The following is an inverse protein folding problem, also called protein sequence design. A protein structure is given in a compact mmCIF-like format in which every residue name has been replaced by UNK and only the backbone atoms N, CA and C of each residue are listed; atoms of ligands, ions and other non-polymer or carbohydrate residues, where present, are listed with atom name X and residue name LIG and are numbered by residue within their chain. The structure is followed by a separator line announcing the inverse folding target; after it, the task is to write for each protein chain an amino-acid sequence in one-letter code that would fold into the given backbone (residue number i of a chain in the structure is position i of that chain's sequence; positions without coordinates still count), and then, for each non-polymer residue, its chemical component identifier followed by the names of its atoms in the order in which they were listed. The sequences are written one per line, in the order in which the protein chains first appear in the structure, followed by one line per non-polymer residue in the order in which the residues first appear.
data_IF_107753080327
#
_entry.id   IF_107753080327
#
_cell.length_a   1.000
_cell.length_b   1.000
_cell.length_c   1.000
_cell.angle_alpha   90.00
_cell.angle_beta   90.00
_cell.angle_gamma   90.00
#
_symmetry.space_group_name_H-M   'P 1'
#
loop_
_entity.id
_entity.type
_entity.pdbx_description
1 polymer ?
#
# COMPACT_ATOMS: atom_id res chain seq x y z
N UNK A 1 -13.97 -5.54 -11.11
CA UNK A 1 -13.82 -5.90 -10.38
C UNK A 1 -14.16 -6.46 -8.68
N UNK A 2 -14.82 -5.70 -7.93
CA UNK A 2 -15.67 -5.62 -6.51
C UNK A 2 -16.45 -6.48 -6.38
N UNK A 3 -17.56 -6.89 -7.98
CA UNK A 3 -18.72 -7.74 -8.05
C UNK A 3 -17.91 -8.90 -7.93
N UNK A 4 -17.03 -9.56 -8.39
CA UNK A 4 -16.41 -11.11 -8.91
C UNK A 4 -15.34 -11.20 -7.75
N UNK A 5 -15.36 -10.29 -6.72
CA UNK A 5 -14.54 -10.99 -5.65
C UNK A 5 -15.60 -11.25 -4.86
N UNK A 6 -16.55 -11.16 -4.33
CA UNK A 6 -17.77 -10.86 -3.48
C UNK A 6 -18.48 -12.68 -4.60
N UNK A 7 -18.80 -12.67 -5.21
CA UNK A 7 -19.33 -13.90 -6.37
C UNK A 7 -18.32 -14.88 -5.81
N UNK A 8 -16.88 -14.68 -5.60
CA UNK A 8 -15.70 -15.92 -5.53
C UNK A 8 -15.23 -16.65 -3.88
N UNK A 9 -15.80 -15.82 -3.11
CA UNK A 9 -15.96 -16.24 -1.84
C UNK A 9 -17.18 -16.69 -1.85
N UNK A 10 -18.35 -16.42 -2.33
CA UNK A 10 -19.94 -17.06 -2.04
C UNK A 10 -19.55 -18.28 -2.75
N UNK A 11 -19.49 -18.43 -4.05
CA UNK A 11 -19.41 -19.87 -4.90
C UNK A 11 -18.57 -20.75 -4.19
N UNK A 12 -17.41 -20.37 -3.30
CA UNK A 12 -16.51 -21.60 -2.33
C UNK A 12 -17.29 -22.35 -1.16
N UNK A 13 -18.33 -21.44 -0.67
CA UNK A 13 -18.96 -21.83 0.47
C UNK A 13 -20.28 -22.46 0.35
N UNK A 14 -20.67 -22.36 -1.02
CA UNK A 14 -21.61 -23.24 -1.34
C UNK A 14 -21.78 -24.69 -2.00
N UNK A 15 -20.33 -24.81 -2.81
CA UNK A 15 -19.78 -26.28 -3.07
C UNK A 15 -19.56 -27.28 -2.02
N UNK A 16 -19.39 -26.37 -1.28
CA UNK A 16 -18.93 -27.57 0.11
C UNK A 16 -20.41 -28.14 0.91
N UNK A 17 -21.73 -27.62 0.36
CA UNK A 17 -22.47 -28.36 1.20
C UNK A 17 -23.72 -29.82 -0.12
N UNK A 18 -23.28 -29.17 -1.74
CA UNK A 18 -24.10 -29.76 -2.41
C UNK A 18 -23.30 -31.12 -3.00
N UNK A 19 -22.27 -31.43 -2.38
CA UNK A 19 -21.10 -32.60 -2.75
C UNK A 19 -21.64 -33.91 -1.87
N UNK A 20 -22.37 -33.70 -0.81
CA UNK A 20 -22.80 -34.88 -0.12
C UNK A 20 -23.64 -35.67 0.14
N UNK A 21 -24.86 -35.00 -1.10
CA UNK A 21 -25.96 -36.49 -1.32
C UNK A 21 -26.29 -36.66 -2.71
N UNK A 22 -25.40 -37.90 -3.36
CA UNK A 22 -25.94 -38.59 -3.99
C UNK A 22 -24.95 -39.62 -4.28
N UNK A 23 -25.36 -40.42 -3.39
CA UNK A 23 -24.61 -41.83 -3.95
C UNK A 23 -25.39 -42.93 -3.11
N UNK A 24 -26.64 -43.13 -3.88
CA UNK A 24 -27.60 -44.56 -3.86
C UNK A 24 -28.37 -44.61 -5.35
N UNK A 25 -27.32 -44.67 -6.24
CA UNK A 25 -27.87 -45.78 -6.98
C UNK A 25 -27.06 -47.00 -6.68
N UNK A 26 -28.25 -48.17 -6.26
CA UNK A 26 -27.76 -49.70 -5.89
C UNK A 26 -27.83 -50.30 -8.02
N UNK A 27 -26.36 -50.03 -8.30
CA UNK A 27 -25.91 -50.84 -9.18
C UNK A 27 -25.97 -52.54 -8.42
N UNK A 28 -26.96 -53.04 -10.15
CA UNK A 28 -26.91 -54.74 -9.43
C UNK A 28 -25.22 -55.56 -10.20
N UNK A 29 -25.57 -55.85 -9.12
CA UNK A 29 -24.02 -56.95 -8.62
C UNK A 29 -24.79 -58.14 -9.33
N UNK A 30 -23.83 -58.75 -10.28
CA UNK A 30 -23.48 -60.44 -10.90
C UNK A 30 -23.09 -61.35 -10.19
N UNK A 31 -23.47 -62.16 -9.85
CA UNK A 31 -23.14 -63.56 -8.84
C UNK A 31 -23.39 -64.66 -9.77
N UNK A 32 -22.39 -65.27 -9.76
CA UNK A 32 -22.42 -66.79 -10.57
C UNK A 32 -22.16 -67.78 -9.24
N UNK A 33 -23.07 -68.93 -9.46
CA UNK A 33 -23.35 -69.72 -8.59
C UNK A 33 -23.00 -71.44 -9.76
N UNK A 34 -22.05 -72.23 -9.49
CA UNK A 34 -21.69 -73.58 -10.07
C UNK A 34 -22.77 -74.50 -8.88
N UNK A 35 -23.57 -75.28 -9.13
CA UNK A 35 -24.42 -76.16 -9.03
C UNK A 35 -24.41 -77.25 -9.87
N UNK A 36 -23.90 -78.87 -8.93
CA UNK A 36 -24.25 -79.89 -9.71
C UNK A 36 -25.71 -80.23 -10.17
N UNK A 37 -25.96 -80.69 -11.30
CA UNK A 37 -26.92 -81.52 -11.77
C UNK A 37 -26.96 -83.01 -11.50
N UNK A 38 -28.61 -83.70 -11.15
CA UNK A 38 -28.64 -85.11 -11.32
C UNK A 38 -27.91 -86.13 -11.58
N UNK A 39 -26.97 -85.78 -12.59
CA UNK A 39 -26.23 -86.08 -13.33
C UNK A 39 -24.76 -86.01 -13.17
N UNK A 40 -24.08 -85.26 -12.08
CA UNK A 40 -23.32 -84.90 -11.70
C UNK A 40 -22.39 -84.11 -12.74
N UNK A 41 -23.10 -83.31 -13.30
CA UNK A 41 -22.47 -82.48 -14.25
C UNK A 41 -22.63 -80.56 -13.66
N UNK A 42 -21.54 -80.08 -13.48
CA UNK A 42 -21.66 -78.48 -12.99
C UNK A 42 -22.47 -77.52 -14.45
N UNK A 43 -23.52 -76.74 -13.89
CA UNK A 43 -24.16 -75.70 -13.91
C UNK A 43 -23.88 -74.85 -13.03
N UNK A 44 -23.77 -73.40 -14.40
CA UNK A 44 -23.92 -72.40 -13.76
C UNK A 44 -25.37 -71.61 -13.84
N UNK A 45 -25.21 -70.61 -12.91
CA UNK A 45 -26.22 -69.84 -12.45
C UNK A 45 -25.80 -68.73 -12.52
N UNK A 46 -26.58 -67.76 -13.33
CA UNK A 46 -26.15 -65.98 -12.69
C UNK A 46 -27.32 -65.56 -12.15
N UNK A 47 -27.50 -64.26 -11.36
CA UNK A 47 -27.87 -63.94 -10.51
C UNK A 47 -29.57 -63.29 -11.73
N UNK A 48 -29.29 -63.73 -13.02
CA UNK A 48 -30.41 -63.09 -14.17
C UNK A 48 -30.63 -64.59 -14.37
N UNK A 49 -30.26 -65.63 -13.98
CA UNK A 49 -30.75 -66.90 -14.56
C UNK A 49 -29.78 -67.76 -15.09
N UNK A 50 -29.78 -68.91 -15.80
CA UNK A 50 -29.31 -70.05 -16.19
C UNK A 50 -28.24 -69.59 -17.34
N UNK A 51 -26.44 -69.85 -16.81
CA UNK A 51 -25.89 -69.22 -17.82
C UNK A 51 -24.75 -68.40 -16.61
N UNK A 52 -23.61 -67.87 -17.71
CA UNK A 52 -22.98 -66.62 -17.39
C UNK A 52 -23.43 -65.44 -16.82
N UNK A 53 -22.85 -64.57 -16.33
CA UNK A 53 -22.87 -62.83 -16.58
C UNK A 53 -22.72 -62.36 -17.67
N UNK A 54 -23.36 -61.37 -18.20
CA UNK A 54 -23.14 -61.03 -19.40
C UNK A 54 -21.93 -60.04 -19.65
N UNK A 55 -20.95 -59.68 -20.72
CA UNK A 55 -19.71 -59.25 -20.56
C UNK A 55 -20.06 -57.80 -20.10
N UNK A 56 -19.06 -57.18 -19.26
CA UNK A 56 -19.10 -55.85 -18.75
C UNK A 56 -20.21 -55.92 -17.42
N UNK A 57 -20.57 -57.18 -16.57
CA UNK A 57 -21.46 -56.86 -15.89
C UNK A 57 -19.73 -57.23 -14.52
N UNK A 58 -20.52 -56.31 -13.41
CA UNK A 58 -19.34 -56.54 -12.13
C UNK A 58 -19.82 -58.06 -11.53
N UNK A 59 -18.39 -58.56 -11.90
CA UNK A 59 -18.30 -59.90 -11.29
C UNK A 59 -18.34 -59.63 -9.95
N UNK A 60 -18.27 -60.41 -9.22
CA UNK A 60 -17.33 -60.21 -7.44
C UNK A 60 -16.33 -60.90 -7.89
N UNK A 61 -15.58 -61.59 -8.52
CA UNK A 61 -14.49 -61.87 -8.46
C UNK A 61 -13.69 -61.18 -10.43
N UNK A 62 -12.65 -60.18 -10.01
CA UNK A 62 -12.05 -60.28 -10.98
C UNK A 62 -12.06 -59.70 -12.19
N UNK A 63 -12.43 -57.76 -12.44
CA UNK A 63 -11.53 -57.50 -13.37
C UNK A 63 -11.16 -55.73 -12.88
N UNK A 64 -11.21 -55.46 -11.95
CA UNK A 64 -9.76 -54.25 -11.66
C UNK A 64 -8.74 -54.53 -10.54
N UNK A 65 -7.48 -54.50 -10.77
CA UNK A 65 -6.36 -55.04 -10.43
C UNK A 65 -5.97 -53.70 -8.88
N UNK A 66 -6.88 -53.28 -8.62
CA UNK A 66 -7.19 -52.27 -7.43
C UNK A 66 -8.30 -53.23 -6.54
N UNK A 67 -8.17 -53.16 -4.86
CA UNK A 67 -8.87 -53.32 -3.94
C UNK A 67 -10.28 -52.27 -4.02
N UNK A 68 -11.01 -52.53 -3.23
CA UNK A 68 -12.10 -51.48 -2.97
C UNK A 68 -11.33 -50.65 -2.12
N UNK A 69 -10.49 -50.63 -1.39
CA UNK A 69 -9.86 -49.82 -0.48
C UNK A 69 -9.04 -49.21 -1.04
N UNK A 70 -8.19 -49.41 -2.35
CA UNK A 70 -7.00 -48.65 -3.05
C UNK A 70 -7.76 -47.80 -3.58
N UNK A 71 -9.39 -47.98 -4.63
CA UNK A 71 -9.68 -47.05 -4.97
C UNK A 71 -10.90 -46.37 -4.10
N UNK A 72 -10.74 -46.17 -2.62
CA UNK A 72 -11.23 -45.59 -1.64
C UNK A 72 -10.16 -44.53 -1.20
N UNK A 73 -9.05 -45.14 -1.41
CA UNK A 73 -7.68 -44.20 -1.35
C UNK A 73 -7.14 -43.10 -2.15
N UNK A 74 -7.27 -44.07 -3.58
CA UNK A 74 -7.68 -43.04 -4.79
C UNK A 74 -8.25 -41.89 -4.74
N UNK A 75 -9.32 -41.76 -4.35
CA UNK A 75 -10.68 -40.97 -3.94
C UNK A 75 -10.45 -40.22 -3.34
N UNK A 76 -9.59 -40.23 -2.16
CA UNK A 76 -9.82 -39.64 -1.30
C UNK A 76 -8.34 -38.78 -1.12
N UNK A 77 -6.88 -39.51 -1.84
CA UNK A 77 -5.76 -38.21 -2.48
C UNK A 77 -5.80 -37.56 -3.75
N UNK A 78 -6.89 -37.73 -4.44
CA UNK A 78 -7.54 -36.62 -5.72
C UNK A 78 -8.37 -35.92 -4.89
N UNK A 79 -9.03 -35.77 -3.97
CA UNK A 79 -9.68 -34.83 -2.98
C UNK A 79 -8.84 -34.03 -2.73
N UNK A 80 -7.62 -34.90 -1.23
CA UNK A 80 -6.65 -33.88 -0.88
C UNK A 80 -5.64 -33.19 -2.05
N UNK A 81 -5.37 -34.00 -2.89
CA UNK A 81 -4.48 -33.15 -4.23
C UNK A 81 -5.19 -31.67 -4.39
N UNK A 82 -6.50 -31.55 -4.85
CA UNK A 82 -7.83 -30.69 -4.97
C UNK A 82 -7.44 -29.57 -4.06
N UNK A 83 -7.71 -29.91 -2.80
CA UNK A 83 -7.33 -29.01 -1.54
C UNK A 83 -5.54 -28.43 -1.48
N UNK A 84 -5.18 -29.34 -1.53
CA UNK A 84 -3.49 -28.80 -1.36
C UNK A 84 -3.32 -27.89 -2.92
N UNK A 85 -3.73 -28.16 -4.19
CA UNK A 85 -3.84 -27.23 -5.09
C UNK A 85 -4.57 -25.89 -4.60
N UNK A 86 -5.43 -25.70 -4.08
CA UNK A 86 -6.19 -24.82 -3.60
C UNK A 86 -5.49 -23.77 -2.63
N UNK A 87 -5.13 -24.56 -1.92
CA UNK A 87 -4.17 -23.84 -0.40
C UNK A 87 -2.87 -23.68 -1.25
N UNK A 88 -1.96 -24.03 -1.95
CA UNK A 88 -1.24 -23.34 -2.76
C UNK A 88 -1.35 -22.16 -3.19
N UNK A 89 -2.02 -22.30 -4.38
CA UNK A 89 -2.66 -21.26 -5.07
C UNK A 89 -2.83 -19.62 -3.96
N UNK A 90 -3.82 -20.33 -2.81
CA UNK A 90 -4.28 -19.35 -2.01
C UNK A 90 -3.43 -18.09 -1.19
N UNK A 91 -1.77 -19.30 -1.00
CA UNK A 91 -0.59 -19.14 -0.77
C UNK A 91 -0.67 -17.86 -1.40
N UNK A 92 0.22 -18.59 -2.89
CA UNK A 92 0.73 -17.44 -3.92
C UNK A 92 -0.06 -16.51 -4.37
N UNK A 93 -1.59 -16.24 -3.81
CA UNK A 93 -2.20 -14.99 -4.23
C UNK A 93 -1.75 -14.09 -3.18
N UNK A 94 -1.55 -14.67 -1.52
CA UNK A 94 -1.29 -14.12 -0.39
C UNK A 94 -0.02 -13.10 -0.81
N UNK A 95 0.80 -13.77 -0.69
CA UNK A 95 2.51 -13.65 -1.17
C UNK A 95 2.23 -12.45 -2.19
N UNK A 96 2.02 -12.65 -3.64
CA UNK A 96 1.50 -11.10 -4.39
C UNK A 96 1.27 -10.63 -3.94
N UNK A 97 -0.14 -10.21 -3.63
CA UNK A 97 -0.93 -9.77 -2.68
C UNK A 97 -0.08 -8.54 -1.55
N UNK A 98 0.35 -9.67 -0.88
CA UNK A 98 1.41 -8.43 0.08
C UNK A 98 2.47 -8.11 -0.07
N UNK A 99 2.92 -8.95 -1.25
CA UNK A 99 4.43 -7.74 -2.10
C UNK A 99 3.45 -6.84 -2.52
N UNK A 100 2.54 -6.28 -3.40
CA UNK A 100 2.11 -5.49 -3.68
C UNK A 100 1.56 -4.15 -2.76
N UNK A 101 1.21 -4.54 -1.69
CA UNK A 101 1.22 -3.79 -0.69
C UNK A 101 2.19 -3.11 0.38
N UNK A 102 3.51 -3.69 0.41
CA UNK A 102 4.69 -3.56 0.85
C UNK A 102 5.30 -2.62 -0.05
N UNK A 103 5.08 -2.78 -1.48
CA UNK A 103 5.83 -2.06 -2.40
C UNK A 103 5.03 -0.58 -2.52
N UNK A 104 3.58 -0.87 -2.43
CA UNK A 104 3.24 0.58 -2.38
C UNK A 104 3.68 1.86 -1.12
N UNK A 105 3.29 0.60 -0.19
CA UNK A 105 3.68 1.67 1.08
C UNK A 105 4.76 2.18 0.93
N UNK A 106 5.69 1.44 0.79
CA UNK A 106 7.25 1.89 0.29
C UNK A 106 7.57 3.21 -1.13
N UNK A 107 6.87 3.02 -1.68
CA UNK A 107 7.19 3.90 -2.96
C UNK A 107 6.44 5.37 -2.09
N UNK A 108 4.95 5.41 -1.51
CA UNK A 108 4.45 5.94 -1.30
C UNK A 108 5.16 7.02 0.03
N UNK A 109 5.63 6.56 1.07
CA UNK A 109 6.79 7.03 2.11
C UNK A 109 7.71 7.67 1.57
N UNK A 110 8.73 7.02 0.01
CA UNK A 110 9.76 7.66 0.11
C UNK A 110 9.32 8.63 -0.88
N UNK A 111 7.96 9.51 -1.65
CA UNK A 111 7.68 9.97 -2.47
C UNK A 111 6.57 11.03 -1.37
N UNK A 112 6.41 11.13 -0.24
CA UNK A 112 6.07 12.24 0.30
C UNK A 112 6.63 12.80 1.29
N UNK A 113 6.96 13.91 1.56
CA UNK A 113 7.56 14.79 1.93
C UNK A 113 6.37 16.07 2.88
N UNK A 114 5.86 16.32 3.86
CA UNK A 114 5.52 16.96 4.41
C UNK A 114 5.61 18.06 5.28
N UNK A 115 5.58 19.73 4.75
CA UNK A 115 6.00 20.59 5.87
C UNK A 115 4.59 21.22 6.22
N UNK A 116 4.82 21.50 7.51
CA UNK A 116 3.85 22.55 8.33
C UNK A 116 3.96 24.12 7.77
N UNK A 117 2.80 24.43 7.61
CA UNK A 117 3.16 25.81 7.03
C UNK A 117 2.01 26.98 8.04
N UNK A 118 3.15 28.05 8.22
CA UNK A 118 2.16 29.11 9.38
C UNK A 118 0.86 29.93 8.63
N UNK A 119 1.09 30.50 7.14
CA UNK A 119 0.38 31.28 6.90
C UNK A 119 -0.81 30.72 6.48
N UNK A 120 -1.79 31.28 5.93
CA UNK A 120 -3.60 30.72 5.64
C UNK A 120 -3.54 30.79 4.14
N UNK A 121 -3.74 29.43 3.93
CA UNK A 121 -3.94 28.80 2.34
C UNK A 121 -5.25 28.98 2.21
N UNK A 122 -5.98 30.27 0.87
CA UNK A 122 -6.81 29.59 0.42
C UNK A 122 -7.60 28.26 -0.02
N UNK A 123 -8.98 27.88 0.51
CA UNK A 123 -9.20 26.48 0.03
C UNK A 123 -9.26 25.93 -1.43
N UNK A 124 -9.13 27.10 -2.66
CA UNK A 124 -9.01 27.35 -3.94
C UNK A 124 -7.90 26.96 -4.22
N UNK A 125 -6.53 27.23 -3.57
CA UNK A 125 -5.34 26.37 -4.00
C UNK A 125 -5.33 25.39 -3.02
N UNK A 126 -5.56 24.72 -2.55
CA UNK A 126 -5.42 23.25 -1.58
C UNK A 126 -5.68 22.36 -2.97
N UNK A 127 -5.03 21.13 -2.51
CA UNK A 127 -5.34 20.10 -3.73
C UNK A 127 -5.16 20.39 -5.00
N UNK A 128 -4.25 21.67 -5.38
CA UNK A 128 -4.09 21.93 -6.70
C UNK A 128 -2.03 21.18 -6.60
N UNK A 129 -1.89 20.79 -7.84
CA UNK A 129 -0.20 20.29 -8.00
C UNK A 129 0.12 21.74 -8.27
N UNK A 130 1.19 21.71 -7.54
CA UNK A 130 1.73 23.53 -8.23
C UNK A 130 3.52 23.54 -7.44
N UNK A 131 4.21 24.33 -8.13
CA UNK A 131 5.70 24.42 -7.17
C UNK A 131 5.55 25.56 -6.29
N UNK A 132 5.59 25.17 -4.75
CA UNK A 132 6.30 26.18 -3.60
C UNK A 132 6.97 26.32 -3.27
N UNK A 133 7.42 27.90 -3.44
CA UNK A 133 9.08 28.14 -2.90
C UNK A 133 9.01 28.49 -1.23
N UNK A 134 10.20 28.30 -1.14
CA UNK A 134 10.78 29.36 0.24
C UNK A 134 11.83 30.39 -0.09
N UNK A 135 12.34 31.15 1.01
CA UNK A 135 11.41 31.37 1.70
C UNK A 135 10.34 32.31 1.07
N UNK A 136 9.46 33.41 1.89
CA UNK A 136 8.58 34.12 1.61
C UNK A 136 8.98 35.66 1.29
N UNK A 137 8.24 36.12 0.06
CA UNK A 137 8.94 37.33 -0.31
C UNK A 137 8.63 38.25 0.19
N UNK A 138 9.67 38.92 0.10
CA UNK A 138 9.69 40.46 0.84
C UNK A 138 10.53 40.69 2.79
N UNK A 139 10.35 39.14 3.01
CA UNK A 139 11.31 39.32 4.09
C UNK A 139 12.70 39.11 4.28
N UNK A 140 13.38 39.55 5.17
CA UNK A 140 15.50 39.87 5.49
C UNK A 140 15.58 38.07 5.86
N UNK A 141 16.39 37.36 5.10
CA UNK A 141 16.60 36.01 5.48
C UNK A 141 18.39 36.20 6.03
N UNK A 142 18.68 35.77 6.68
CA UNK A 142 20.18 35.43 7.01
C UNK A 142 20.05 33.42 7.18
N UNK A 143 21.51 33.17 6.23
CA UNK A 143 21.99 31.94 5.95
C UNK A 143 23.61 31.78 5.91
N UNK A 144 23.52 30.19 6.26
CA UNK A 144 25.14 30.33 6.19
C UNK A 144 25.39 29.74 4.92
N UNK A 145 26.46 29.75 4.07
CA UNK A 145 26.95 28.83 3.26
C UNK A 145 26.61 27.31 3.14
N UNK A 146 25.88 26.98 1.89
CA UNK A 146 25.73 25.93 1.90
C UNK A 146 23.94 25.33 1.74
N UNK A 147 23.49 27.07 2.76
CA UNK A 147 21.80 26.45 2.75
C UNK A 147 21.04 27.08 1.04
N UNK A 148 19.73 26.65 1.38
CA UNK A 148 19.16 27.40 0.43
C UNK A 148 18.67 28.84 0.12
N UNK A 149 18.68 29.44 -0.43
CA UNK A 149 18.52 30.99 -0.73
C UNK A 149 16.93 31.32 -1.02
N UNK A 150 16.73 30.36 -1.88
CA UNK A 150 15.54 29.71 -2.61
C UNK A 150 15.51 28.30 -3.17
N UNK A 151 14.45 27.97 -2.25
CA UNK A 151 14.00 26.45 -2.93
C UNK A 151 12.25 26.19 -3.15
N UNK A 152 12.31 26.06 -4.06
CA UNK A 152 10.95 25.37 -5.07
C UNK A 152 10.94 23.99 -5.16
N UNK A 153 10.18 23.36 -4.43
CA UNK A 153 9.09 21.63 -4.63
C UNK A 153 7.84 21.57 -4.94
N UNK A 154 7.66 20.92 -6.08
CA UNK A 154 6.65 20.73 -6.29
C UNK A 154 5.86 19.58 -5.56
N UNK A 155 4.26 19.88 -5.34
CA UNK A 155 3.42 19.37 -4.40
C UNK A 155 2.30 20.08 -4.26
N UNK A 156 1.59 19.90 -2.62
CA UNK A 156 0.27 20.74 -3.01
C UNK A 156 -0.29 20.91 -1.32
N UNK A 157 -0.60 21.92 -1.19
CA UNK A 157 -1.15 22.17 -0.35
C UNK A 157 -2.78 21.34 0.35
N UNK A 158 -2.30 20.83 1.67
CA UNK A 158 -3.75 20.16 2.53
C UNK A 158 -3.71 20.21 3.72
N UNK A 159 -5.22 19.99 4.14
CA UNK A 159 -5.67 19.68 5.76
C UNK A 159 -4.87 18.26 6.29
N UNK A 160 -4.27 19.08 7.04
CA UNK A 160 -3.24 17.89 8.10
C UNK A 160 -3.83 17.93 9.41
N UNK A 161 -3.87 16.57 10.01
CA UNK A 161 -3.85 16.16 11.10
C UNK A 161 -2.30 15.99 12.13
N UNK A 162 -1.79 16.37 13.07
CA UNK A 162 -1.21 16.06 13.72
C UNK A 162 -1.46 15.59 15.38
N UNK A 163 -1.26 14.04 15.24
CA UNK A 163 -0.75 14.39 16.85
C UNK A 163 -0.17 13.88 17.67
N UNK A 164 -0.58 14.06 19.21
CA UNK A 164 0.41 14.76 20.13
C UNK A 164 0.59 13.38 20.92
N UNK A 165 0.19 12.33 20.78
CA UNK A 165 0.63 11.60 21.49
C UNK A 165 0.58 9.98 20.20
N UNK A 166 2.16 9.12 21.17
CA UNK A 166 1.93 8.06 20.34
C UNK A 166 1.58 6.69 20.75
N UNK A 167 1.42 5.79 19.40
CA UNK A 167 0.82 4.46 20.34
C UNK A 167 1.43 3.51 19.22
N UNK A 168 1.44 2.26 20.19
CA UNK A 168 1.78 0.76 19.63
C UNK A 168 1.25 -0.11 20.32
N UNK A 169 0.58 -1.33 19.25
CA UNK A 169 -0.55 -1.89 19.66
C UNK A 169 -1.41 -2.91 18.58
N UNK A 170 -0.79 -4.28 19.35
CA UNK A 170 -0.96 -5.76 18.61
C UNK A 170 -2.60 -6.00 18.33
N UNK A 171 -2.49 -6.47 17.09
CA UNK A 171 -3.88 -6.49 16.89
C UNK A 171 -3.97 -8.51 16.17
N UNK A 172 -5.44 -8.53 16.55
CA UNK A 172 -6.08 -10.23 16.36
C UNK A 172 -5.10 -10.65 14.55
N UNK A 173 -4.67 -11.75 14.70
CA UNK A 173 -3.73 -11.63 13.65
C UNK A 173 -2.09 -11.62 13.62
N UNK A 174 -1.49 -10.98 14.54
CA UNK A 174 -0.12 -10.84 14.49
C UNK A 174 0.34 -9.03 13.75
N UNK A 175 -0.76 -8.50 13.47
CA UNK A 175 -0.38 -6.94 13.35
C UNK A 175 -0.54 -5.76 14.11
N UNK A 176 0.95 -5.35 14.30
CA UNK A 176 1.65 -4.18 14.75
C UNK A 176 0.96 -3.10 13.92
N UNK A 177 -0.11 -2.37 14.77
CA UNK A 177 -0.01 -0.49 14.06
C UNK A 177 0.38 0.41 15.06
N UNK A 178 1.25 1.45 14.61
CA UNK A 178 1.66 2.32 15.52
C UNK A 178 1.07 3.90 14.81
N UNK A 179 1.41 4.95 15.73
CA UNK A 179 1.11 6.42 15.60
C UNK A 179 2.22 6.69 15.93
N UNK A 180 2.94 7.80 15.37
CA UNK A 180 3.95 8.38 15.52
C UNK A 180 3.62 9.46 16.11
N UNK A 181 3.94 10.34 17.67
CA UNK A 181 3.58 11.83 18.10
C UNK A 181 4.50 12.61 17.19
N UNK A 182 3.88 13.79 17.06
CA UNK A 182 4.37 15.20 16.42
C UNK A 182 4.93 14.62 14.59
N UNK A 183 3.68 13.82 14.20
CA UNK A 183 4.30 14.13 12.89
C UNK A 183 3.06 13.67 11.79
N UNK A 184 2.84 15.00 10.92
CA UNK A 184 1.64 15.27 10.23
C UNK A 184 0.94 13.86 9.25
N UNK A 185 -0.55 13.77 9.05
CA UNK A 185 -0.84 13.35 8.43
C UNK A 185 -2.05 14.26 7.62
N UNK A 186 -1.80 13.75 6.09
CA UNK A 186 -2.39 14.88 5.33
C UNK A 186 -3.90 14.03 4.57
N UNK A 187 -4.78 14.77 3.93
CA UNK A 187 -5.65 14.58 3.27
C UNK A 187 -5.22 14.31 1.97
N UNK A 188 -5.57 13.27 1.01
CA UNK A 188 -5.35 13.75 -0.39
C UNK A 188 -5.98 14.26 -1.51
N UNK A 189 -7.46 14.65 -0.73
CA UNK A 189 -8.56 15.29 -1.26
C UNK A 189 -9.13 16.43 -0.65
N UNK A 190 -9.98 17.07 -1.25
CA UNK A 190 -10.91 17.88 -0.15
C UNK A 190 -12.37 17.06 0.59
N UNK A 191 -12.88 16.15 -0.16
CA UNK A 191 -13.71 15.30 0.30
C UNK A 191 -13.63 14.20 0.91
N UNK A 192 -11.88 14.17 0.97
CA UNK A 192 -11.63 12.65 1.94
C UNK A 192 -11.40 13.24 3.78
N UNK A 193 -12.05 12.42 4.03
CA UNK A 193 -12.48 12.33 5.53
C UNK A 193 -11.04 11.29 6.05
N UNK A 194 -9.79 11.19 5.60
CA UNK A 194 -8.60 10.38 5.58
C UNK A 194 -7.63 11.15 5.59
N UNK A 195 -6.93 11.08 6.43
CA UNK A 195 -5.62 11.54 6.18
C UNK A 195 -4.45 9.90 6.59
N UNK A 196 -3.35 10.85 5.35
CA UNK A 196 -2.45 9.59 5.29
C UNK A 196 -1.39 10.01 5.78
N UNK A 197 -0.72 9.29 6.31
CA UNK A 197 1.04 9.77 7.22
C UNK A 197 2.11 9.36 5.93
N UNK A 198 3.19 10.07 6.18
CA UNK A 198 4.27 9.62 5.15
C UNK A 198 5.30 8.63 6.33
N UNK A 199 4.64 7.82 6.63
CA UNK A 199 5.12 6.71 7.18
C UNK A 199 4.69 5.24 7.66
N UNK A 200 5.62 4.27 7.20
CA UNK A 200 4.99 2.87 7.62
C UNK A 200 4.07 3.08 9.06
N UNK A 201 3.07 2.24 9.21
CA UNK A 201 2.08 2.55 10.57
C UNK A 201 1.21 1.43 10.68
N UNK A 202 1.99 -0.11 9.87
CA UNK A 202 1.22 -1.21 10.05
C UNK A 202 2.46 -2.36 10.00
N UNK A 203 2.70 -2.96 10.10
CA UNK A 203 3.55 -4.05 9.89
C UNK A 203 3.07 -5.67 10.34
N UNK A 204 3.35 -6.59 9.31
CA UNK A 204 2.71 -7.70 9.56
C UNK A 204 3.32 -9.02 10.08
N UNK A 205 3.69 -9.27 11.65
CA UNK A 205 5.04 -10.08 11.92
C UNK A 205 4.98 -11.53 10.65
N UNK A 206 3.62 -12.00 10.66
CA UNK A 206 3.90 -13.83 9.46
C UNK A 206 4.17 -13.71 8.63
N UNK A 207 4.06 -12.61 7.62
CA UNK A 207 4.92 -12.20 5.85
C UNK A 207 5.51 -11.46 6.28
N UNK A 208 6.21 -10.53 6.91
CA UNK A 208 6.93 -9.67 7.06
C UNK A 208 6.75 -8.18 6.11
N UNK A 209 5.33 -7.76 6.45
CA UNK A 209 4.59 -7.35 5.26
C UNK A 209 4.40 -5.79 5.62
N UNK A 210 4.96 -4.81 5.34
CA UNK A 210 5.00 -3.19 6.05
C UNK A 210 3.74 -2.97 5.38
N UNK A 211 2.54 -1.68 5.54
CA UNK A 211 1.59 -0.98 4.77
C UNK A 211 2.12 0.17 5.44
N UNK A 212 1.05 1.06 4.80
CA UNK A 212 0.57 2.46 5.15
C UNK A 212 -1.29 2.60 5.33
N UNK A 213 -1.49 2.61 6.55
CA UNK A 213 -3.04 2.62 6.83
C UNK A 213 -3.17 4.08 6.84
N UNK A 214 -4.54 4.66 6.44
CA UNK A 214 -4.58 5.86 6.71
C UNK A 214 -5.86 5.85 7.63
N UNK A 215 -5.00 7.39 8.37
CA UNK A 215 -6.06 7.70 9.66
C UNK A 215 -7.67 8.29 9.38
N UNK A 216 -8.71 7.74 9.89
CA UNK A 216 -9.52 8.26 9.86
C UNK A 216 -10.39 9.14 11.33
N UNK A 217 -10.58 10.52 11.54
CA UNK A 217 -10.82 10.92 13.02
C UNK A 217 -12.34 10.55 13.04
N UNK A 218 -12.55 10.62 14.39
CA UNK A 218 -14.29 10.03 14.85
C UNK A 218 -14.35 10.72 15.91
N UNK A 219 -15.01 11.69 16.18
CA UNK A 219 -15.83 12.05 17.14
C UNK A 219 -16.96 11.80 17.80
N UNK A 220 -16.66 10.92 19.00
CA UNK A 220 -17.47 10.19 20.04
C UNK A 220 -18.11 10.85 21.04
N UNK A 221 -18.71 11.05 21.47
CA UNK A 221 -19.48 11.24 22.93
C UNK A 221 -18.74 12.98 23.20
N UNK A 222 -18.03 13.66 22.46
CA UNK A 222 -17.41 15.01 23.05
C UNK A 222 -15.94 14.41 22.94
N UNK A 223 -15.18 12.80 22.69
CA UNK A 223 -14.00 12.51 22.59
C UNK A 223 -14.16 11.72 21.20
N UNK A 224 -12.94 12.42 21.07
CA UNK A 224 -11.47 12.07 20.09
C UNK A 224 -11.23 10.05 19.74
N UNK A 225 -11.55 9.40 18.55
CA UNK A 225 -11.10 8.47 18.05
C UNK A 225 -10.30 8.81 16.85
N UNK A 226 -9.08 8.06 16.73
CA UNK A 226 -8.30 7.68 15.65
C UNK A 226 -8.64 6.87 15.17
N UNK A 227 -9.10 6.31 14.33
CA UNK A 227 -8.42 5.00 13.56
C UNK A 227 -7.64 4.43 12.08
N UNK A 228 -7.01 4.07 12.28
CA UNK A 228 -6.51 2.60 10.84
C UNK A 228 -7.30 2.38 10.31
N UNK A 229 -7.16 2.60 8.86
CA UNK A 229 -8.43 2.65 7.91
C UNK A 229 -7.54 2.29 6.61
N UNK A 230 -7.94 0.72 6.72
CA UNK A 230 -7.59 -0.06 5.29
C UNK A 230 -8.62 -0.35 4.33
N UNK A 231 -8.70 -0.06 3.19
CA UNK A 231 -9.73 -0.62 2.53
C UNK A 231 -10.99 -0.58 2.98
N UNK A 232 -11.64 0.85 3.31
CA UNK A 232 -12.58 1.67 3.95
C UNK A 232 -13.10 0.58 5.00
N UNK A 233 -12.22 -0.32 5.61
CA UNK A 233 -12.21 -0.40 6.92
C UNK A 233 -11.64 -0.20 7.92
N UNK A 234 -12.22 -0.09 9.37
CA UNK A 234 -11.34 0.58 10.52
C UNK A 234 -10.88 -0.87 11.50
N UNK A 235 -9.31 -1.27 10.92
CA UNK A 235 -8.48 -2.30 11.73
C UNK A 235 -7.96 -2.14 13.01
N UNK A 236 -8.24 -1.07 13.36
CA UNK A 236 -7.75 -0.43 15.06
C UNK A 236 -8.10 0.60 15.16
N UNK A 237 -8.06 1.61 16.46
CA UNK A 237 -8.78 2.45 17.24
C UNK A 237 -8.07 2.93 18.61
N UNK A 238 -7.63 3.89 18.16
CA UNK A 238 -7.24 4.48 20.06
C UNK A 238 -8.85 4.85 20.02
N UNK A 239 -9.24 5.56 21.57
CA UNK A 239 -10.30 5.73 21.69
C UNK A 239 -9.77 6.68 23.05
N UNK A 240 -11.05 7.24 23.33
CA UNK A 240 -10.85 8.59 24.42
C UNK A 240 -10.22 9.42 24.63
N UNK A 241 -9.63 10.46 23.47
CA UNK A 241 -8.57 11.11 23.02
C UNK A 241 -9.38 12.44 23.13
N UNK A 242 -8.96 13.81 23.92
CA UNK A 242 -9.15 14.82 23.69
C UNK A 242 -8.52 15.72 22.35
N UNK A 243 -9.77 16.85 22.37
CA UNK A 243 -9.02 17.71 21.16
C UNK A 243 -7.39 18.06 21.46
N UNK A 244 -6.99 18.41 22.74
CA UNK A 244 -5.50 18.67 22.80
C UNK A 244 -4.48 17.74 22.42
N UNK A 245 -4.94 16.41 21.89
CA UNK A 245 -4.49 15.19 21.37
C UNK A 245 -4.01 15.40 19.50
N UNK A 246 -4.96 16.59 19.17
CA UNK A 246 -4.40 16.55 17.96
C UNK A 246 -4.34 18.13 17.41
N UNK A 247 -3.78 18.59 16.48
CA UNK A 247 -3.44 19.33 16.20
C UNK A 247 -3.63 19.58 14.34
N UNK A 248 -4.82 20.33 14.34
CA UNK A 248 -5.51 20.25 12.81
C UNK A 248 -4.66 21.84 12.08
N UNK A 249 -3.77 21.69 11.05
CA UNK A 249 -3.25 22.35 10.29
C UNK A 249 -3.31 22.39 8.54
N UNK A 250 -2.80 23.30 7.84
CA UNK A 250 -2.09 23.47 6.66
C UNK A 250 -0.65 22.80 6.86
N UNK A 251 -0.74 21.40 5.78
CA UNK A 251 0.30 21.59 5.11
C UNK A 251 0.78 21.45 3.97
N UNK A 252 2.00 21.85 3.40
CA UNK A 252 2.01 21.11 2.33
C UNK A 252 3.01 20.12 1.50
N UNK A 253 2.00 19.16 0.86
CA UNK A 253 2.56 17.66 0.40
C UNK A 253 3.22 17.64 -0.76
N UNK A 254 4.70 17.90 -0.34
CA UNK A 254 5.77 17.62 -1.68
C UNK A 254 6.33 16.11 -1.86
N UNK A 255 6.49 15.67 -3.23
CA UNK A 255 7.16 14.58 -3.55
C UNK A 255 8.64 14.81 -4.41
N UNK A 256 10.08 14.47 -3.49
CA UNK A 256 10.68 14.62 -3.70
C UNK A 256 11.41 14.09 -5.09
N UNK A 257 10.54 12.97 -5.81
CA UNK A 257 10.97 12.64 -7.63
C UNK A 257 10.11 13.46 -8.29
N UNK A 258 9.34 14.99 -8.04
CA UNK A 258 8.99 15.69 -8.61
C UNK A 258 9.55 16.84 -9.03
N UNK A 259 9.46 17.79 -10.10
CA UNK A 259 10.43 18.78 -10.70
C UNK A 259 10.86 19.81 -8.94
N UNK A 260 12.05 20.21 -8.70
CA UNK A 260 12.64 20.78 -8.20
C UNK A 260 13.28 21.89 -8.04
N UNK A 261 13.78 23.23 -7.49
CA UNK A 261 14.64 24.22 -7.94
C UNK A 261 15.15 24.42 -7.01
N UNK A 262 16.81 24.98 -7.13
CA UNK A 262 17.22 25.66 -5.54
C UNK A 262 18.06 26.53 -5.95
N UNK A 263 18.55 27.46 -5.17
CA UNK A 263 19.75 28.57 -5.25
C UNK A 263 20.18 28.08 -3.88
N UNK A 264 21.70 27.83 -3.84
CA UNK A 264 21.99 27.74 -2.82
C UNK A 264 23.37 28.80 -2.81
N UNK A 265 23.45 29.13 -1.67
CA UNK A 265 24.42 30.03 -1.60
C UNK A 265 25.88 29.20 -1.00
N UNK A 266 26.70 29.55 -1.76
CA UNK A 266 28.75 28.94 -1.62
C UNK A 266 29.27 30.05 -0.87
N UNK A 267 28.88 31.40 -1.15
CA UNK A 267 30.25 32.42 -0.55
C UNK A 267 30.07 33.29 -0.92
N UNK A 268 31.11 34.19 -1.00
CA UNK A 268 31.07 35.18 -1.50
C UNK A 268 33.10 35.46 -1.38
N UNK A 269 34.06 36.06 -2.55
CA UNK A 269 35.15 36.16 -3.01
C UNK A 269 35.45 38.00 -3.62
N UNK A 270 36.09 38.47 -2.39
CA UNK A 270 35.73 39.59 -2.93
C UNK A 270 34.76 40.48 -3.11
N UNK A 271 34.58 41.22 -4.41
CA UNK A 271 33.52 41.64 -5.13
C UNK A 271 32.05 40.66 -5.78
N UNK A 272 32.56 39.48 -5.90
CA UNK A 272 31.73 38.04 -6.55
C UNK A 272 31.20 37.31 -5.32
N UNK A 273 30.04 37.11 -5.83
CA UNK A 273 29.07 36.14 -4.56
C UNK A 273 28.60 35.07 -5.50
N UNK A 274 29.01 34.07 -5.34
CA UNK A 274 28.83 32.48 -6.02
C UNK A 274 27.53 31.75 -5.15
N UNK A 275 26.74 31.25 -6.05
CA UNK A 275 25.73 30.18 -5.95
C UNK A 275 25.55 28.92 -6.68
N UNK A 276 25.34 27.87 -5.92
CA UNK A 276 24.67 26.76 -6.96
C UNK A 276 23.13 26.87 -7.21
N UNK A 277 23.25 26.80 -8.29
CA UNK A 277 21.68 26.52 -9.05
C UNK A 277 21.63 24.94 -9.21
N UNK A 278 20.56 24.30 -8.27
CA UNK A 278 20.22 23.04 -8.65
C UNK A 278 19.06 22.87 -8.78
N UNK A 279 18.80 21.83 -10.15
CA UNK A 279 17.34 21.91 -10.97
C UNK A 279 16.94 20.33 -10.86
N UNK A 280 16.22 19.70 -10.85
CA UNK A 280 15.44 18.55 -10.99
C UNK A 280 14.62 18.65 -12.25
N UNK A 281 14.06 17.84 -12.65
CA UNK A 281 13.00 17.81 -13.80
C UNK A 281 12.20 16.40 -12.88
N UNK A 282 10.73 16.48 -13.31
CA UNK A 282 9.65 15.26 -13.51
C UNK A 282 10.52 13.77 -13.49
N UNK A 283 10.54 12.78 -12.64
CA UNK A 283 10.83 11.79 -12.25
C UNK A 283 12.59 11.66 -13.19
N UNK A 284 13.61 12.27 -12.71
CA UNK A 284 14.86 12.28 -12.95
C UNK A 284 15.66 12.26 -11.85
N UNK A 285 16.08 11.02 -11.69
CA UNK A 285 17.02 10.76 -10.74
C UNK A 285 18.45 11.83 -10.19
N UNK A 286 18.76 12.46 -11.08
CA UNK A 286 19.85 13.06 -10.89
C UNK A 286 19.62 14.68 -11.16
N UNK A 287 20.02 15.62 -10.25
CA UNK A 287 19.62 17.18 -10.67
C UNK A 287 20.91 17.77 -11.04
N UNK A 288 20.68 18.43 -12.17
CA UNK A 288 21.52 19.31 -12.62
C UNK A 288 21.83 20.44 -11.69
N UNK A 289 23.05 20.84 -11.98
CA UNK A 289 23.88 21.99 -11.33
C UNK A 289 24.78 22.57 -11.91
N UNK A 290 24.80 24.11 -11.49
CA UNK A 290 25.54 24.73 -12.51
C UNK A 290 25.59 25.56 -11.15
N UNK A 291 27.24 26.23 -11.60
CA UNK A 291 28.03 27.56 -10.43
C UNK A 291 27.67 28.58 -11.39
N UNK A 292 26.87 29.93 -10.24
CA UNK A 292 26.50 31.38 -10.84
C UNK A 292 27.32 32.21 -10.19
N UNK A 293 27.77 33.00 -10.57
CA UNK A 293 28.67 33.92 -9.70
C UNK A 293 28.01 35.36 -10.67
N UNK A 294 27.85 36.49 -9.15
CA UNK A 294 27.74 37.67 -9.48
C UNK A 294 28.66 38.64 -9.34
N UNK A 295 28.83 40.03 -9.70
CA UNK A 295 29.63 40.76 -9.47
C UNK A 295 28.96 42.26 -8.53
N UNK A 296 28.81 41.87 -7.39
CA UNK A 296 28.28 42.90 -6.69
C UNK A 296 28.65 44.42 -6.44
N UNK A 297 29.41 44.76 -7.01
CA UNK A 297 29.66 46.18 -7.70
C UNK A 297 28.77 46.56 -8.85
N UNK A 298 28.44 45.82 -9.47
CA UNK A 298 27.31 45.55 -10.77
C UNK A 298 25.97 46.40 -10.24
N UNK A 299 25.25 45.37 -9.03
CA UNK A 299 24.18 45.45 -8.36
C UNK A 299 24.39 44.30 -7.67
N UNK A 300 23.31 44.99 -6.30
CA UNK A 300 22.66 44.28 -4.94
C UNK A 300 21.61 43.19 -5.17
N UNK A 301 21.13 43.60 -6.47
CA UNK A 301 19.93 42.95 -7.19
C UNK A 301 20.09 41.40 -8.32
N UNK A 302 20.51 40.63 -7.69
CA UNK A 302 20.51 39.13 -8.31
C UNK A 302 19.27 38.67 -9.33
N UNK A 303 19.60 38.25 -10.37
CA UNK A 303 18.53 38.21 -11.01
C UNK A 303 19.66 36.27 -11.75
N UNK A 304 18.34 35.41 -11.56
CA UNK A 304 18.96 34.22 -12.20
C UNK A 304 17.38 32.92 -12.35
N UNK A 305 17.28 33.28 -13.78
CA UNK A 305 15.84 32.21 -14.16
C UNK A 305 14.82 32.57 -13.67
N UNK A 306 14.69 34.02 -13.50
CA UNK A 306 13.57 34.49 -13.28
C UNK A 306 13.61 35.06 -11.41
N UNK A 307 14.37 34.25 -10.65
CA UNK A 307 14.47 34.35 -9.67
C UNK A 307 14.99 35.56 -9.20
N UNK A 308 14.55 36.58 -8.56
CA UNK A 308 15.08 37.94 -8.10
C UNK A 308 15.77 37.75 -6.20
N UNK A 309 16.68 38.18 -6.37
CA UNK A 309 16.98 38.77 -4.45
C UNK A 309 17.93 40.12 -4.69
N UNK A 310 17.48 40.81 -3.16
CA UNK A 310 18.27 41.74 -2.96
C UNK A 310 19.16 41.28 -1.85
N UNK A 311 20.52 41.44 -2.14
CA UNK A 311 21.51 41.31 -1.12
C UNK A 311 21.65 42.33 -0.27
N UNK A 312 21.46 42.28 1.11
CA UNK A 312 21.98 43.30 2.29
C UNK A 312 23.24 43.16 2.85
N UNK A 313 23.87 42.20 3.26
CA UNK A 313 25.18 41.72 3.60
C UNK A 313 25.83 40.38 3.07
N UNK A 314 26.79 40.64 2.57
CA UNK A 314 28.07 38.86 2.20
C UNK A 314 28.88 38.82 2.64
N UNK A 315 29.11 37.61 3.80
CA UNK A 315 30.59 37.53 3.61
C UNK A 315 31.12 36.12 2.75
N UNK A 316 31.89 35.62 3.37
CA UNK A 316 33.02 34.10 3.18
C UNK A 316 31.67 33.28 3.52
N UNK A 317 31.04 33.13 4.56
CA UNK A 317 30.38 32.10 4.78
C UNK A 317 29.08 32.34 5.11
N UNK A 318 28.17 33.42 5.24
CA UNK A 318 26.98 34.16 5.43
C UNK A 318 26.34 35.23 4.43
N UNK A 319 25.05 34.66 4.43
CA UNK A 319 24.31 35.54 3.58
C UNK A 319 22.97 36.12 3.87
N UNK A 320 23.24 37.53 4.04
CA UNK A 320 21.59 38.29 4.76
C UNK A 320 21.21 38.70 3.30
N UNK A 321 19.96 38.27 2.86
CA UNK A 321 19.30 39.03 1.79
C UNK A 321 17.61 38.74 1.82
N UNK A 322 17.00 39.09 0.77
CA UNK A 322 15.55 39.26 0.62
C UNK A 322 15.31 38.86 -0.50
N UNK A 323 13.95 38.15 -0.72
CA UNK A 323 13.68 37.41 -1.89
C UNK A 323 12.61 38.70 -2.56
N UNK A 324 12.87 38.94 -3.98
CA UNK A 324 12.10 39.88 -4.75
C UNK A 324 10.77 39.09 -5.73
N UNK A 325 11.31 38.10 -6.38
CA UNK A 325 10.58 36.95 -6.93
C UNK A 325 11.27 35.57 -7.05
N UNK A 326 10.08 34.55 -7.08
CA UNK A 326 10.47 33.20 -7.45
C UNK A 326 11.10 32.62 -8.94
N UNK A 327 11.48 31.47 -9.35
CA UNK A 327 12.11 30.95 -10.39
C UNK A 327 10.17 31.22 -11.70
N UNK A 328 10.81 31.56 -12.52
CA UNK A 328 9.46 31.24 -13.81
C UNK A 328 9.61 29.57 -13.89
#
# INVERSE_FOLDING_TARGET
MKRLLLLLIISLSVSSFLVANNANTAEAVCTEVTVKDENGNDRIFSTFGEGRCPPGSKTSFGSSSKSDLDRSLDKLNEINAIYDAAFKAMRAFTESWNNLIDAKARKQVASTEIKTISYEVPNIDKYVLRMNFEPTIGEEFSLDSGDNVISGSTGYFSDCVIPHFSFEGKRMGGHLMSIKKDVPACKKASKNEIYTPPYLNSYTKNTDTVAVYDYKIKIKRNKYQICHHMMGFCQGSVKNLSEDDFSFVTGFVSNPFLSQKQLIYIGRYANLISFMYRYREDYQLNSKVDKVDFDLIKSNILEHEGAKIEVINATESELTFKVLSYFE
#
